data_IF_912896879252
#
_entry.id   IF_912896879252
#
_cell.length_a   1.000
_cell.length_b   1.000
_cell.length_c   1.000
_cell.angle_alpha   90.00
_cell.angle_beta   90.00
_cell.angle_gamma   90.00
#
_symmetry.space_group_name_H-M   'P 1'
#
loop_
_entity.id
_entity.type
_entity.pdbx_description
1 polymer ?
#
# COMPACT_ATOMS: atom_id res chain seq x y z
N UNK A 1 16.50 -5.78 26.02
CA UNK A 1 15.77 -4.53 26.53
C UNK A 1 16.81 -3.45 26.27
N UNK A 2 18.11 -3.97 27.55
CA UNK A 2 18.96 -2.59 27.37
C UNK A 2 19.54 -2.09 25.89
N UNK A 3 19.67 -3.31 25.11
CA UNK A 3 20.47 -2.92 23.89
C UNK A 3 19.19 -2.34 23.32
N UNK A 4 18.15 -2.23 23.26
CA UNK A 4 17.44 -1.67 22.48
C UNK A 4 16.85 0.04 23.00
N UNK A 5 16.96 0.00 23.92
CA UNK A 5 17.17 1.29 24.62
C UNK A 5 18.41 2.05 24.30
N UNK A 6 19.58 1.37 24.22
CA UNK A 6 20.84 1.64 23.84
C UNK A 6 20.61 1.92 22.11
N UNK A 7 20.31 1.56 21.72
CA UNK A 7 19.82 1.65 19.90
C UNK A 7 19.00 2.75 19.56
N UNK A 8 18.11 3.02 20.35
CA UNK A 8 16.90 4.13 20.45
C UNK A 8 18.17 5.09 21.00
N UNK A 9 18.56 5.18 21.81
CA UNK A 9 19.33 6.75 22.49
C UNK A 9 20.28 6.54 21.08
N UNK A 10 21.31 6.02 20.76
CA UNK A 10 21.99 5.79 19.34
C UNK A 10 21.70 6.41 18.66
N UNK A 11 20.46 6.22 18.14
CA UNK A 11 20.25 7.00 16.68
C UNK A 11 19.27 7.88 16.82
N UNK A 12 18.87 8.75 17.96
CA UNK A 12 18.35 10.31 18.00
C UNK A 12 19.58 11.04 18.36
N UNK A 13 20.49 10.75 18.56
CA UNK A 13 21.47 11.63 18.35
C UNK A 13 22.80 11.85 17.30
N UNK A 14 22.67 12.96 16.29
CA UNK A 14 23.25 13.16 15.29
C UNK A 14 24.65 13.11 15.10
N UNK A 15 25.31 12.78 16.23
CA UNK A 15 26.85 12.71 16.20
C UNK A 15 27.47 11.57 15.83
N UNK A 16 26.98 10.57 15.07
CA UNK A 16 28.02 9.53 14.55
C UNK A 16 26.82 9.23 13.24
N UNK A 17 28.17 8.49 11.97
CA UNK A 17 27.61 8.73 10.85
C UNK A 17 28.59 7.57 10.42
N UNK A 18 28.41 7.45 9.05
CA UNK A 18 28.52 6.74 8.22
C UNK A 18 28.87 5.29 8.60
N UNK A 19 30.13 4.42 8.82
CA UNK A 19 30.99 3.31 8.66
C UNK A 19 30.90 3.31 10.65
N UNK A 20 31.03 4.12 11.29
CA UNK A 20 31.30 4.46 12.82
C UNK A 20 29.70 4.06 13.07
N UNK A 21 28.41 4.63 12.56
CA UNK A 21 27.43 4.43 12.76
C UNK A 21 26.79 2.94 12.68
N UNK A 22 26.97 2.08 11.54
CA UNK A 22 27.21 0.85 11.10
C UNK A 22 28.19 0.17 11.86
N UNK A 23 29.19 0.53 12.43
CA UNK A 23 29.71 -0.75 13.22
C UNK A 23 29.19 -0.86 14.68
N UNK A 24 28.22 0.39 15.23
CA UNK A 24 27.93 0.61 16.34
C UNK A 24 26.43 -0.15 16.77
N UNK A 25 25.76 0.41 15.73
CA UNK A 25 24.49 -0.46 15.02
C UNK A 25 24.69 -1.93 15.02
N UNK A 26 25.51 -2.69 14.75
CA UNK A 26 26.17 -4.15 14.35
C UNK A 26 26.18 -4.71 15.78
N UNK A 27 27.29 -3.85 16.45
CA UNK A 27 27.31 -4.25 17.95
C UNK A 27 26.02 -4.73 19.21
N UNK A 28 25.13 -3.43 18.51
CA UNK A 28 24.09 -3.59 19.40
C UNK A 28 23.03 -4.76 19.14
N UNK A 29 23.15 -4.66 17.33
CA UNK A 29 22.27 -5.99 17.35
C UNK A 29 22.79 -7.19 17.62
N UNK A 30 24.18 -7.36 17.77
CA UNK A 30 24.62 -8.76 17.99
C UNK A 30 24.45 -9.26 19.85
N UNK A 31 24.19 -8.04 20.41
CA UNK A 31 23.51 -8.36 21.67
C UNK A 31 21.54 -8.39 22.25
N UNK A 32 21.31 -8.66 20.51
CA UNK A 32 19.78 -9.12 20.54
C UNK A 32 19.56 -10.22 19.89
N UNK A 33 18.11 -10.86 20.93
CA UNK A 33 17.43 -12.21 19.92
C UNK A 33 16.94 -11.73 18.94
N UNK A 34 16.42 -12.58 18.39
CA UNK A 34 15.96 -12.28 16.94
C UNK A 34 14.76 -11.95 16.88
N UNK A 35 13.79 -12.43 17.90
CA UNK A 35 12.96 -11.66 18.23
C UNK A 35 12.83 -10.06 19.17
N UNK A 36 13.69 -9.77 19.72
CA UNK A 36 14.33 -8.24 19.73
C UNK A 36 14.31 -7.29 18.45
N UNK A 37 15.14 -8.25 17.45
CA UNK A 37 16.23 -7.25 16.57
C UNK A 37 14.63 -7.59 15.55
N UNK A 38 13.74 -8.34 15.39
CA UNK A 38 12.20 -8.22 14.86
C UNK A 38 11.52 -7.24 15.17
N UNK A 39 11.51 -7.08 16.45
CA UNK A 39 11.01 -5.78 17.37
C UNK A 39 11.10 -4.48 16.93
N UNK A 40 12.04 -4.20 15.98
CA UNK A 40 12.63 -3.14 16.07
C UNK A 40 12.10 -1.51 15.41
N UNK A 41 11.50 -2.01 14.43
CA UNK A 41 10.68 -1.61 13.73
C UNK A 41 9.48 -1.36 14.38
N UNK A 42 9.17 -1.30 15.20
CA UNK A 42 7.83 -1.02 16.10
C UNK A 42 8.37 -0.02 16.83
N UNK A 43 9.46 0.08 17.73
CA UNK A 43 10.34 0.93 18.54
C UNK A 43 11.05 2.00 18.32
N UNK A 44 11.41 1.69 17.09
CA UNK A 44 11.86 2.94 16.22
C UNK A 44 11.57 4.25 16.05
N UNK A 45 12.33 5.11 16.09
CA UNK A 45 11.10 6.48 15.63
C UNK A 45 11.12 6.69 13.81
N UNK A 46 10.73 7.39 13.25
CA UNK A 46 10.88 7.63 11.52
C UNK A 46 12.03 8.24 11.33
N UNK A 47 12.74 9.22 12.66
CA UNK A 47 13.81 10.27 12.51
C UNK A 47 14.85 8.68 12.36
N UNK A 48 14.96 7.78 13.25
CA UNK A 48 16.10 6.60 13.59
C UNK A 48 15.85 5.68 12.00
N UNK A 49 14.64 5.78 11.86
CA UNK A 49 14.66 4.53 10.31
C UNK A 49 14.98 5.41 9.24
N UNK A 50 15.26 6.87 9.17
CA UNK A 50 15.25 7.79 8.19
C UNK A 50 17.05 7.67 8.21
N UNK A 51 17.50 8.04 9.43
CA UNK A 51 18.97 7.57 9.73
C UNK A 51 19.52 6.21 9.23
N UNK A 52 18.97 5.18 9.89
CA UNK A 52 19.60 3.69 8.90
C UNK A 52 19.50 3.23 7.45
N UNK A 53 18.45 3.57 7.33
CA UNK A 53 18.07 3.50 6.25
C UNK A 53 19.43 3.35 4.39
N UNK A 54 19.71 4.45 4.78
CA UNK A 54 21.10 4.50 3.98
C UNK A 54 22.48 3.65 3.77
N UNK A 55 22.23 2.80 5.37
CA UNK A 55 23.51 2.37 5.54
C UNK A 55 22.84 1.23 5.84
N UNK A 56 21.41 0.70 5.70
CA UNK A 56 20.84 -1.03 5.96
C UNK A 56 22.01 -1.93 5.03
N UNK A 57 22.18 -1.77 3.84
CA UNK A 57 23.00 -2.71 2.83
C UNK A 57 24.58 -3.22 3.50
N UNK A 58 24.94 -2.44 4.60
CA UNK A 58 25.89 -2.37 5.32
C UNK A 58 25.99 -3.19 6.94
N UNK A 59 25.05 -3.17 7.13
CA UNK A 59 24.24 -3.27 8.70
C UNK A 59 24.16 -5.19 8.46
N UNK A 60 24.50 -6.18 9.26
CA UNK A 60 24.69 -7.21 9.42
C UNK A 60 22.80 -7.97 10.03
N UNK A 61 22.33 -7.73 9.63
CA UNK A 61 20.59 -7.75 10.08
C UNK A 61 19.72 -9.35 9.10
N UNK A 62 19.10 -9.24 9.98
CA UNK A 62 18.41 -10.37 9.33
C UNK A 62 17.33 -10.10 8.27
N UNK A 63 17.16 -10.94 6.91
CA UNK A 63 16.41 -10.43 5.72
C UNK A 63 15.39 -9.76 6.39
N UNK A 64 14.61 -10.21 7.17
CA UNK A 64 12.87 -9.97 7.49
C UNK A 64 13.05 -8.56 8.39
N UNK A 65 14.04 -8.22 9.12
CA UNK A 65 14.25 -7.01 9.49
C UNK A 65 14.64 -6.19 8.81
N UNK A 66 15.58 -6.39 7.50
CA UNK A 66 15.57 -5.27 6.51
C UNK A 66 14.20 -5.07 5.50
N UNK A 67 13.85 -6.11 5.66
CA UNK A 67 12.32 -5.70 4.82
C UNK A 67 11.76 -4.87 5.80
N UNK A 68 11.43 -5.45 7.12
CA UNK A 68 10.34 -4.42 7.70
C UNK A 68 10.70 -2.98 8.17
N UNK A 69 12.41 -2.90 8.51
CA UNK A 69 13.16 -1.42 7.64
C UNK A 69 12.60 -0.57 6.76
N UNK A 70 12.36 -1.01 5.75
CA UNK A 70 12.79 -0.69 4.40
C UNK A 70 10.77 -0.31 4.43
N UNK A 71 10.33 -0.75 4.86
CA UNK A 71 8.48 -0.94 4.87
C UNK A 71 8.28 0.23 5.69
N UNK A 72 8.74 0.88 6.56
CA UNK A 72 8.14 1.60 7.73
C UNK A 72 9.04 2.58 7.34
N UNK A 73 10.26 2.45 6.63
CA UNK A 73 10.85 4.01 6.08
C UNK A 73 9.94 4.47 4.76
N UNK A 74 9.44 3.71 4.05
CA UNK A 74 8.36 4.14 2.82
C UNK A 74 7.24 4.50 3.18
N UNK A 75 6.69 3.61 4.49
CA UNK A 75 5.40 4.31 5.07
C UNK A 75 5.46 5.56 5.61
N UNK A 76 6.47 5.67 6.22
CA UNK A 76 6.20 7.21 7.13
C UNK A 76 6.37 8.02 5.73
N UNK A 77 7.22 7.88 4.72
CA UNK A 77 7.29 9.04 3.74
C UNK A 77 6.13 9.26 2.91
N UNK A 78 5.36 7.52 3.03
CA UNK A 78 4.28 7.92 2.01
C UNK A 78 3.09 8.75 3.19
N UNK A 79 2.68 8.60 4.08
CA UNK A 79 1.98 8.58 5.52
C UNK A 79 1.70 10.14 5.11
N UNK A 80 0.47 10.54 5.00
CA UNK A 80 0.03 11.80 5.02
C UNK A 80 0.34 12.46 3.46
N UNK A 81 1.14 12.11 2.45
CA UNK A 81 1.06 12.81 0.88
C UNK A 81 -0.52 12.77 0.10
N UNK A 82 -0.53 13.65 -0.24
CA UNK A 82 -1.65 13.95 -1.35
C UNK A 82 -1.12 13.55 -3.21
N UNK A 83 -0.16 13.15 -2.89
CA UNK A 83 0.27 12.49 -4.39
C UNK A 83 1.77 12.01 -4.28
N UNK A 84 1.90 10.75 -4.60
CA UNK A 84 3.23 10.18 -4.37
C UNK A 84 4.36 11.09 -5.99
N UNK A 85 5.54 10.90 -5.44
CA UNK A 85 6.54 12.03 -6.29
C UNK A 85 7.01 11.06 -7.10
N UNK A 86 7.26 11.25 -8.75
CA UNK A 86 8.20 10.09 -9.14
C UNK A 86 9.81 9.74 -8.53
N UNK A 87 10.24 10.58 -7.88
CA UNK A 87 11.58 10.70 -7.28
C UNK A 87 11.00 9.40 -6.09
N UNK A 88 10.23 9.03 -4.94
CA UNK A 88 9.98 8.41 -4.15
C UNK A 88 9.33 7.07 -4.77
N UNK A 89 8.59 7.09 -5.50
CA UNK A 89 7.98 6.33 -6.91
C UNK A 89 9.33 5.10 -6.91
N UNK A 90 10.57 6.00 -7.71
CA UNK A 90 11.88 5.50 -8.02
C UNK A 90 12.24 4.33 -7.13
N UNK A 91 12.78 5.44 -6.27
CA UNK A 91 13.09 4.92 -4.82
C UNK A 91 12.89 3.35 -4.58
N UNK A 92 11.52 3.12 -4.34
CA UNK A 92 10.84 2.25 -3.49
C UNK A 92 10.80 1.66 -5.01
N UNK A 93 10.94 1.08 -6.72
CA UNK A 93 11.25 0.57 -7.82
C UNK A 93 12.58 0.06 -7.34
N UNK A 94 13.63 0.70 -7.42
CA UNK A 94 14.80 0.29 -7.00
C UNK A 94 14.72 -0.41 -5.71
N UNK A 95 14.26 -0.03 -4.65
CA UNK A 95 14.68 -1.78 -3.75
C UNK A 95 13.91 -2.21 -3.99
N UNK A 96 12.41 -2.62 -4.82
CA UNK A 96 12.37 -4.04 -5.06
C UNK A 96 13.21 -4.63 -5.89
N UNK A 97 13.59 -3.79 -6.79
CA UNK A 97 14.49 -4.54 -7.60
C UNK A 97 15.99 -4.78 -7.12
N UNK A 98 16.24 -4.57 -6.54
CA UNK A 98 17.28 -5.36 -5.74
C UNK A 98 17.22 -6.28 -4.42
N UNK A 99 15.71 -6.06 -3.93
CA UNK A 99 16.21 -6.91 -2.79
C UNK A 99 14.92 -7.81 -2.76
N UNK A 100 13.89 -7.69 -4.19
CA UNK A 100 12.34 -8.57 -3.87
C UNK A 100 11.47 -8.38 -2.82
N UNK A 101 11.40 -7.84 -1.89
CA UNK A 101 10.86 -7.53 -1.00
C UNK A 101 9.11 -7.10 -1.32
N UNK A 102 8.54 -8.04 -1.11
CA UNK A 102 7.09 -7.84 -0.95
C UNK A 102 6.74 -6.63 -0.49
N UNK A 103 6.91 -6.59 0.79
CA UNK A 103 6.58 -5.08 1.64
C UNK A 103 6.54 -4.03 0.70
N UNK A 104 7.31 -3.73 -0.37
CA UNK A 104 7.11 -2.86 -1.07
C UNK A 104 5.90 -2.66 -2.30
N UNK A 105 5.80 -3.87 -2.40
CA UNK A 105 4.48 -4.40 -2.97
C UNK A 105 3.28 -3.47 -2.61
N UNK A 106 3.11 -4.16 -1.25
CA UNK A 106 2.18 -3.50 -0.20
C UNK A 106 2.11 -2.10 0.03
N UNK A 107 3.07 -1.46 -0.42
CA UNK A 107 3.14 -0.07 0.01
C UNK A 107 2.35 0.72 -1.52
N UNK A 108 2.70 0.25 -2.29
CA UNK A 108 2.05 0.66 -3.78
C UNK A 108 0.75 -0.29 -3.68
N UNK A 109 0.19 -1.24 -2.83
CA UNK A 109 -1.20 -1.34 -3.08
C UNK A 109 -1.83 -0.31 -1.89
N UNK A 110 -1.55 -0.31 -1.08
CA UNK A 110 -1.48 1.05 -0.03
C UNK A 110 -1.93 2.57 -0.36
N UNK A 111 -1.00 2.86 -1.48
CA UNK A 111 -0.60 4.26 -2.57
C UNK A 111 -2.17 4.31 -3.28
N UNK A 112 -2.47 2.71 -3.91
CA UNK A 112 -3.83 2.90 -5.23
C UNK A 112 -4.76 3.14 -4.09
N UNK A 113 -4.95 2.46 -2.49
CA UNK A 113 -6.11 2.68 -1.78
C UNK A 113 -6.34 3.80 -1.30
N UNK A 114 -5.12 4.80 -1.28
CA UNK A 114 -5.07 6.42 -1.01
C UNK A 114 -5.51 7.12 -2.22
N UNK A 115 -4.99 6.74 -3.01
CA UNK A 115 -5.49 7.38 -4.54
C UNK A 115 -4.47 8.72 -4.71
N UNK A 116 -3.16 8.27 -3.88
CA UNK A 116 -1.79 8.98 -4.27
C UNK A 116 -1.16 8.45 -5.67
N UNK A 117 -1.51 7.70 -6.36
CA UNK A 117 -0.65 7.21 -7.69
C UNK A 117 -1.63 8.11 -8.88
N UNK A 118 -0.50 8.43 -9.82
CA UNK A 118 -1.72 8.78 -10.68
C UNK A 118 -1.25 7.43 -11.89
N UNK A 119 -2.27 7.99 -13.03
CA UNK A 119 -2.53 6.61 -14.14
C UNK A 119 -1.38 6.26 -14.85
N UNK A 120 -0.57 7.75 -15.28
CA UNK A 120 0.93 7.49 -15.32
C UNK A 120 2.28 6.45 -15.01
N UNK A 121 1.61 6.94 -13.42
CA UNK A 121 2.74 6.21 -12.60
C UNK A 121 2.54 4.60 -13.09
N UNK A 122 1.00 4.69 -12.53
CA UNK A 122 0.18 2.90 -12.56
C UNK A 122 0.94 2.31 -13.64
N UNK A 123 0.97 2.54 -15.10
CA UNK A 123 1.43 2.30 -15.95
C UNK A 123 2.55 1.64 -16.12
N UNK A 124 3.94 2.56 -15.13
CA UNK A 124 5.24 2.05 -14.91
C UNK A 124 5.42 1.28 -13.71
N UNK A 125 4.18 1.00 -12.61
CA UNK A 125 4.14 0.23 -11.64
C UNK A 125 3.75 -1.03 -12.32
N UNK A 126 2.29 -1.48 -13.36
CA UNK A 126 2.42 -1.96 -13.71
C UNK A 126 3.12 -3.39 -14.21
N UNK A 127 4.28 -3.05 -14.79
CA UNK A 127 5.53 -3.49 -15.36
C UNK A 127 6.00 -4.65 -14.49
N UNK A 128 5.82 -4.13 -13.37
CA UNK A 128 6.70 -4.66 -12.52
C UNK A 128 5.99 -5.54 -11.48
N UNK A 129 5.05 -5.20 -11.17
CA UNK A 129 4.05 -5.97 -10.10
C UNK A 129 3.00 -6.69 -11.34
N UNK A 130 2.69 -7.70 -10.73
CA UNK A 130 1.47 -9.04 -11.13
C UNK A 130 0.46 -9.71 -10.19
N UNK A 131 0.92 -9.58 -8.93
CA UNK A 131 -0.07 -10.47 -7.74
C UNK A 131 -1.34 -10.43 -7.86
N UNK A 132 -1.92 -10.92 -7.83
CA UNK A 132 -3.55 -11.12 -7.83
C UNK A 132 -4.37 -9.84 -6.65
N UNK A 133 -3.38 -9.29 -5.19
CA UNK A 133 -4.07 -8.41 -5.12
C UNK A 133 -3.40 -6.88 -5.53
N UNK A 134 -2.60 -6.77 -6.06
CA UNK A 134 -2.09 -5.66 -7.11
C UNK A 134 -3.20 -5.80 -8.26
N UNK A 135 -3.06 -6.49 -8.64
CA UNK A 135 -4.07 -6.27 -10.21
C UNK A 135 -5.48 -6.16 -9.90
N UNK A 136 -6.06 -6.89 -8.31
CA UNK A 136 -7.67 -6.10 -7.82
C UNK A 136 -7.66 -4.31 -7.73
N UNK A 137 -6.42 -4.32 -6.62
CA UNK A 137 -5.79 -2.53 -6.50
C UNK A 137 -6.01 -1.38 -7.59
N UNK A 138 -5.34 -2.52 -8.40
CA UNK A 138 -5.15 -1.42 -9.53
C UNK A 138 -6.25 -1.42 -10.51
N UNK A 139 -7.08 -2.62 -10.84
CA UNK A 139 -8.64 -2.24 -11.80
C UNK A 139 -9.34 -1.66 -10.61
N UNK A 140 -9.32 -1.66 -9.55
CA UNK A 140 -10.49 -0.97 -8.85
C UNK A 140 -9.80 1.03 -8.51
N UNK A 141 -8.48 1.05 -8.26
CA UNK A 141 -8.15 2.43 -8.62
C UNK A 141 -8.53 3.13 -10.32
N UNK A 142 -8.51 2.26 -11.19
CA UNK A 142 -8.26 2.69 -12.76
C UNK A 142 -10.07 3.15 -12.61
N UNK A 143 -10.69 2.18 -11.97
CA UNK A 143 -12.58 2.74 -12.27
C UNK A 143 -12.66 3.95 -11.35
N UNK A 144 -11.78 4.12 -10.23
CA UNK A 144 -12.20 5.44 -9.62
C UNK A 144 -11.58 6.66 -9.98
N UNK A 145 -10.47 6.36 -11.18
CA UNK A 145 -9.67 7.96 -12.09
C UNK A 145 -11.25 8.08 -13.09
N UNK A 146 -12.10 7.16 -13.74
CA UNK A 146 -12.87 6.91 -14.80
C UNK A 146 -13.89 8.21 -13.98
N UNK A 147 -14.44 7.75 -12.93
CA UNK A 147 -15.51 8.17 -11.83
C UNK A 147 -15.11 9.87 -11.52
N UNK A 148 -13.86 9.92 -11.17
CA UNK A 148 -13.14 11.29 -10.81
C UNK A 148 -12.93 12.08 -12.07
N UNK A 149 -12.56 11.03 -13.73
CA UNK A 149 -13.14 12.58 -14.37
C UNK A 149 -13.93 12.50 -15.33
N UNK A 150 -15.12 12.23 -14.20
CA UNK A 150 -16.86 12.61 -14.69
C UNK A 150 -17.34 11.92 -15.78
N UNK A 151 -16.97 10.46 -15.69
CA UNK A 151 -17.28 9.29 -16.70
C UNK A 151 -18.39 8.15 -16.04
N UNK A 152 -18.93 8.10 -16.71
CA UNK A 152 -19.84 6.57 -16.26
C UNK A 152 -19.17 5.53 -16.34
N UNK A 153 -18.94 4.33 -15.51
CA UNK A 153 -18.92 3.49 -15.82
C UNK A 153 -19.64 2.52 -16.23
N UNK A 154 -19.62 1.40 -17.27
CA UNK A 154 -20.06 1.07 -18.43
C UNK A 154 -20.20 -0.72 -17.74
N UNK A 155 -21.02 -1.14 -18.16
CA UNK A 155 -21.21 -2.92 -17.68
C UNK A 155 -20.07 -3.38 -17.62
N UNK A 156 -18.76 -4.24 -18.49
CA UNK A 156 -17.59 -4.26 -18.44
C UNK A 156 -17.09 -3.97 -17.26
N UNK A 157 -16.90 -2.74 -16.62
CA UNK A 157 -16.56 -2.52 -15.58
C UNK A 157 -16.83 -2.65 -14.27
N UNK A 158 -18.53 -3.06 -14.28
CA UNK A 158 -18.85 -3.38 -13.23
C UNK A 158 -18.86 -4.58 -13.53
N UNK A 159 -19.11 -5.47 -14.10
CA UNK A 159 -18.87 -7.49 -13.82
C UNK A 159 -17.46 -7.06 -13.48
N UNK A 160 -16.49 -6.37 -13.97
CA UNK A 160 -14.96 -7.11 -13.24
C UNK A 160 -14.82 -6.43 -11.81
N UNK A 161 -15.52 -5.23 -11.14
CA UNK A 161 -15.63 -5.12 -10.22
C UNK A 161 -16.10 -5.87 -9.35
N UNK A 162 -17.53 -6.31 -9.58
CA UNK A 162 -18.01 -7.27 -9.08
C UNK A 162 -17.29 -8.64 -8.64
N UNK A 163 -16.43 -9.36 -9.66
CA UNK A 163 -15.79 -10.41 -9.75
C UNK A 163 -14.83 -10.25 -8.79
N UNK A 164 -13.64 -9.39 -8.99
CA UNK A 164 -12.19 -9.25 -7.89
C UNK A 164 -12.79 -8.74 -6.66
N UNK A 165 -14.34 -8.46 -6.40
CA UNK A 165 -14.81 -7.95 -5.34
C UNK A 165 -14.37 -6.68 -4.63
N UNK A 166 -14.48 -6.02 -5.45
CA UNK A 166 -14.27 -4.14 -5.57
C UNK A 166 -15.55 -3.40 -4.65
N UNK A 167 -16.24 -4.05 -3.87
CA UNK A 167 -17.31 -3.19 -3.66
C UNK A 167 -17.63 -1.97 -3.07
N UNK A 168 -16.41 -1.77 -2.61
CA UNK A 168 -15.96 -0.01 -1.86
C UNK A 168 -16.22 0.62 -3.20
N UNK A 169 -15.50 0.40 -4.62
CA UNK A 169 -15.37 1.19 -5.70
C UNK A 169 -16.72 1.32 -6.13
N UNK A 170 -17.62 0.09 -6.53
CA UNK A 170 -18.44 0.21 -6.78
C UNK A 170 -19.96 1.09 -6.11
N UNK A 171 -19.58 0.93 -4.76
CA UNK A 171 -20.66 1.91 -3.39
C UNK A 171 -19.80 2.97 -3.98
N UNK A 172 -18.81 3.69 -4.07
CA UNK A 172 -18.35 4.92 -4.35
C UNK A 172 -18.84 5.38 -5.67
N UNK A 173 -18.72 4.81 -6.87
CA UNK A 173 -19.45 5.34 -8.48
C UNK A 173 -20.83 5.28 -7.93
N UNK A 174 -21.95 4.77 -7.60
CA UNK A 174 -22.97 4.83 -7.37
C UNK A 174 -23.45 6.37 -6.40
N UNK A 175 -23.08 6.30 -5.07
CA UNK A 175 -22.91 7.65 -4.30
C UNK A 175 -22.43 9.37 -5.50
N UNK A 176 -21.80 8.55 -6.92
CA UNK A 176 -21.32 9.35 -7.83
C UNK A 176 -22.14 9.31 -8.65
N UNK A 177 -23.20 9.17 -8.61
CA UNK A 177 -24.02 8.49 -10.22
C UNK A 177 -23.50 8.27 -11.48
N UNK A 178 -22.19 7.60 -11.07
CA UNK A 178 -21.44 7.21 -11.66
C UNK A 178 -21.49 6.26 -12.77
N UNK A 179 -22.68 6.03 -12.98
CA UNK A 179 -22.82 3.90 -13.24
C UNK A 179 -23.70 4.19 -14.66
N UNK A 180 -23.83 4.11 -15.87
CA UNK A 180 -24.19 3.61 -17.04
C UNK A 180 -25.73 3.08 -16.55
N UNK A 181 -26.95 3.28 -16.74
CA UNK A 181 -28.59 3.06 -16.83
C UNK A 181 -28.13 1.30 -17.49
N UNK A 182 -27.56 0.76 -18.50
CA UNK A 182 -27.49 -0.77 -18.42
C UNK A 182 -26.23 -1.07 -17.26
N UNK A 183 -25.25 -0.56 -16.96
CA UNK A 183 -24.57 -1.00 -15.80
C UNK A 183 -25.34 -0.98 -14.34
N UNK A 184 -26.36 0.31 -14.11
CA UNK A 184 -27.22 -0.29 -13.13
C UNK A 184 -28.24 -1.53 -13.04
N UNK A 185 -28.30 -2.23 -14.17
CA UNK A 185 -29.32 -3.30 -14.41
C UNK A 185 -28.00 -4.55 -13.90
N UNK A 186 -26.84 -4.45 -14.18
CA UNK A 186 -25.58 -5.50 -13.58
C UNK A 186 -25.56 -5.91 -11.73
N UNK A 187 -26.25 -4.61 -11.46
CA UNK A 187 -26.70 -5.44 -9.91
C UNK A 187 -28.29 -6.20 -9.79
N UNK A 188 -27.61 -7.75 -9.10
CA UNK A 188 -29.07 -8.12 -9.42
C UNK A 188 -28.86 -8.18 -7.84
N UNK A 189 -30.23 -8.85 -7.26
CA UNK A 189 -30.29 -9.19 -5.97
C UNK A 189 -29.75 -10.55 -5.49
N UNK A 190 -28.37 -10.77 -4.75
CA UNK A 190 -27.83 -12.03 -3.98
C UNK A 190 -28.77 -13.07 -3.33
N UNK A 191 -28.41 -14.30 -4.19
CA UNK A 191 -29.23 -15.34 -3.44
C UNK A 191 -29.01 -15.72 -2.10
N UNK A 192 -29.54 -15.90 -1.54
CA UNK A 192 -29.48 -16.60 0.33
C UNK A 192 -27.97 -16.75 0.50
N UNK A 193 -28.17 -17.97 -0.21
CA UNK A 193 -26.57 -18.75 -0.21
C UNK A 193 -25.48 -17.68 -0.26
N UNK A 194 -25.47 -16.83 -1.32
CA UNK A 194 -24.21 -16.35 -2.12
C UNK A 194 -23.23 -15.40 -0.98
N UNK A 195 -22.28 -15.56 -1.55
CA UNK A 195 -20.83 -15.02 -0.89
C UNK A 195 -20.74 -13.52 -0.81
N UNK A 196 -20.64 -12.74 0.54
CA UNK A 196 -20.62 -11.30 0.23
C UNK A 196 -22.27 -10.45 0.28
N UNK A 197 -22.94 -11.66 0.56
CA UNK A 197 -24.51 -11.34 0.39
C UNK A 197 -24.63 -9.66 1.13
N UNK A 198 -23.92 -9.45 2.04
CA UNK A 198 -24.85 -8.10 3.07
C UNK A 198 -24.12 -7.02 1.44
N UNK A 199 -22.96 -6.76 0.99
CA UNK A 199 -22.54 -5.75 0.26
C UNK A 199 -23.21 -6.23 -0.97
N UNK A 200 -23.20 -7.32 -1.96
CA UNK A 200 -24.08 -7.25 -2.72
C UNK A 200 -25.57 -6.52 -2.63
N UNK A 201 -25.96 -6.92 -1.79
CA UNK A 201 -27.97 -6.60 -1.57
C UNK A 201 -27.37 -4.97 -0.95
N UNK A 202 -26.64 -4.45 -0.69
CA UNK A 202 -26.21 -2.92 0.22
C UNK A 202 -26.18 -1.90 -1.36
N UNK A 203 -25.40 -2.36 -2.69
CA UNK A 203 -25.36 -1.95 -3.56
C UNK A 203 -26.56 -2.30 -4.82
N UNK A 204 -27.10 -3.14 -4.49
CA UNK A 204 -28.54 -3.62 -5.63
C UNK A 204 -29.72 -2.31 -4.92
N UNK A 205 -30.22 -2.74 -3.63
CA UNK A 205 -30.80 -1.32 -3.46
C UNK A 205 -30.20 0.25 -3.20
N UNK A 206 -28.83 0.34 -3.21
CA UNK A 206 -28.62 1.71 -3.57
C UNK A 206 -28.73 1.83 -5.38
N UNK A 207 -28.39 0.96 -6.85
CA UNK A 207 -28.53 0.56 -7.90
C UNK A 207 -30.30 1.02 -7.98
N UNK A 208 -30.92 0.46 -7.58
CA UNK A 208 -32.64 0.42 -7.85
C UNK A 208 -33.00 1.64 -7.46
N UNK A 209 -32.62 2.74 -6.04
CA UNK A 209 -33.09 3.89 -6.57
C UNK A 209 -32.34 4.98 -7.28
N UNK A 210 -31.23 4.41 -7.97
CA UNK A 210 -30.97 5.73 -9.15
C UNK A 210 -31.87 4.95 -10.55
N UNK A 211 -32.57 4.08 -10.26
CA UNK A 211 -33.14 3.31 -11.78
C UNK A 211 -34.68 4.17 -11.22
N UNK A 212 -34.94 4.66 -10.12
CA UNK A 212 -36.51 4.70 -9.86
C UNK A 212 -36.59 6.39 -9.81
N UNK A 213 -35.40 6.94 -10.49
CA UNK A 213 -35.43 8.42 -10.62
C UNK A 213 -35.71 9.00 -12.08
#
# INVERSE_FOLDING_TARGET
MKATEEMIALLKGNHIQGDDLVLQVNQLLGCMDLNEQLGLHRVLSPQAINRLHPVLDKMTIHPHLKEHLVWSYFYHRLSGLDSLSNELMQAMLNEYSQNKFLAVESLFINALKSDIISLKQLEIIEKIFSSKAFIKESAAFKCREIVRAGNKLKPVEITMLIDIKAFKTLDYALDKNAVTDEGLKMFTEPLNSEQDKKSKLSLFRKAQNHLSQ
#
